data_IF_222918153814
#
_entry.id   IF_222918153814
#
_cell.length_a   1.000
_cell.length_b   1.000
_cell.length_c   1.000
_cell.angle_alpha   90.00
_cell.angle_beta   90.00
_cell.angle_gamma   90.00
#
_symmetry.space_group_name_H-M   'P 1'
#
loop_
_entity.id
_entity.type
_entity.pdbx_description
1 polymer ?
#
# COMPACT_ATOMS: atom_id res chain seq x y z
N UNK A 1 2.73 6.40 -18.42
CA UNK A 1 2.02 6.41 -16.97
C UNK A 1 2.77 5.17 -16.51
N UNK A 2 2.90 4.94 -15.99
CA UNK A 2 3.71 3.64 -14.76
C UNK A 2 2.43 2.76 -14.76
N UNK A 3 2.55 1.40 -15.38
CA UNK A 3 1.39 0.18 -15.07
C UNK A 3 1.53 -0.10 -13.22
N UNK A 4 0.26 -0.34 -12.61
CA UNK A 4 0.05 -0.54 -11.47
C UNK A 4 -0.18 -2.59 -11.40
N UNK A 5 0.44 -3.01 -11.00
CA UNK A 5 1.46 -2.96 -9.97
C UNK A 5 2.69 -3.34 -10.41
N UNK A 6 3.51 -2.11 -10.56
CA UNK A 6 5.28 -2.13 -11.20
C UNK A 6 6.14 -1.55 -9.92
N UNK A 7 7.34 -1.41 -10.42
CA UNK A 7 8.64 -0.90 -9.81
C UNK A 7 8.24 0.75 -9.94
N UNK A 8 8.09 1.07 -11.06
CA UNK A 8 7.95 2.14 -11.96
C UNK A 8 6.80 3.61 -10.93
N UNK A 9 5.47 2.26 -10.14
CA UNK A 9 4.44 2.72 -9.90
C UNK A 9 4.49 3.28 -8.44
N UNK A 10 5.31 1.93 -7.59
CA UNK A 10 5.98 2.49 -6.12
C UNK A 10 7.02 3.61 -6.11
N UNK A 11 8.12 3.28 -6.96
CA UNK A 11 8.94 4.64 -6.81
C UNK A 11 8.15 5.72 -6.57
N UNK A 12 7.28 6.13 -7.68
CA UNK A 12 6.56 7.43 -8.01
C UNK A 12 5.35 7.99 -6.58
N UNK A 13 5.21 6.74 -5.97
CA UNK A 13 4.00 6.33 -4.86
C UNK A 13 5.04 6.77 -3.48
N UNK A 14 6.35 6.58 -3.85
CA UNK A 14 6.71 6.97 -2.22
C UNK A 14 7.56 8.02 -2.52
N UNK A 15 7.89 8.60 -3.66
CA UNK A 15 8.15 9.56 -4.02
C UNK A 15 7.38 10.76 -3.42
N UNK A 16 5.91 11.35 -3.96
CA UNK A 16 4.84 11.71 -3.29
C UNK A 16 4.65 11.39 -1.78
N UNK A 17 4.85 10.66 -0.95
CA UNK A 17 4.90 9.87 0.62
C UNK A 17 6.25 10.93 0.96
N UNK A 18 7.41 10.72 0.49
CA UNK A 18 8.18 11.62 1.17
C UNK A 18 8.47 12.97 1.30
N UNK A 19 7.56 13.86 0.03
CA UNK A 19 7.04 15.32 -0.18
C UNK A 19 5.90 15.67 0.75
N UNK A 20 5.36 14.54 1.56
CA UNK A 20 4.21 14.72 1.87
C UNK A 20 4.94 14.74 3.62
N UNK A 21 3.91 16.18 3.96
CA UNK A 21 4.45 16.35 5.53
C UNK A 21 3.48 15.67 6.22
N UNK A 22 2.08 15.57 5.92
CA UNK A 22 1.02 14.95 6.81
C UNK A 22 1.29 13.55 6.79
N UNK A 23 2.07 12.84 6.24
CA UNK A 23 2.43 11.64 6.42
C UNK A 23 3.63 11.23 7.11
N UNK A 24 4.10 12.21 6.84
CA UNK A 24 5.29 11.74 7.71
C UNK A 24 5.14 12.29 9.35
N UNK A 25 3.97 12.97 9.34
CA UNK A 25 3.52 13.13 10.48
C UNK A 25 2.64 12.27 11.34
N UNK A 26 1.96 11.58 10.29
CA UNK A 26 0.41 10.87 10.83
C UNK A 26 1.59 9.32 11.42
N UNK A 27 2.83 9.30 10.34
CA UNK A 27 3.53 8.01 10.45
C UNK A 27 4.61 7.91 11.65
N UNK A 28 4.40 9.09 12.28
CA UNK A 28 5.42 9.24 13.68
C UNK A 28 5.13 7.93 14.91
N UNK A 29 6.02 7.19 15.31
CA UNK A 29 5.81 6.32 16.12
C UNK A 29 5.88 4.62 15.67
N UNK A 30 5.59 4.89 13.66
CA UNK A 30 6.00 3.53 13.44
C UNK A 30 7.06 2.81 13.03
N UNK A 31 7.32 1.51 12.92
CA UNK A 31 8.95 1.35 12.61
C UNK A 31 8.62 0.15 12.25
N UNK A 32 8.64 -0.61 10.88
CA UNK A 32 8.66 -1.67 10.45
C UNK A 32 8.17 -1.74 8.66
N UNK A 33 7.92 -3.16 8.25
CA UNK A 33 7.74 -3.47 6.87
C UNK A 33 5.99 -3.35 6.92
N UNK A 34 5.36 -2.84 5.57
CA UNK A 34 4.10 -3.37 5.33
C UNK A 34 4.80 -4.26 4.27
N UNK A 35 3.89 -5.31 4.14
CA UNK A 35 3.69 -6.08 2.42
C UNK A 35 2.03 -5.50 2.03
N UNK A 36 2.26 -4.98 0.60
CA UNK A 36 1.08 -4.97 0.37
C UNK A 36 0.82 -6.25 -0.87
N UNK A 37 0.04 -7.20 -0.89
CA UNK A 37 -0.38 -7.84 -1.96
C UNK A 37 -1.19 -8.05 -2.58
N UNK A 38 -0.77 -8.10 -4.29
CA UNK A 38 -2.19 -8.05 -5.28
C UNK A 38 -1.89 -8.97 -5.88
N UNK A 39 -3.30 -9.71 -5.80
CA UNK A 39 -3.79 -11.44 -6.57
C UNK A 39 -4.72 -10.96 -7.63
N UNK A 40 -4.25 -11.58 -8.55
CA UNK A 40 -5.87 -11.73 -9.76
C UNK A 40 -5.29 -11.72 -11.14
N UNK A 41 -3.57 -11.62 -11.03
CA UNK A 41 -2.48 -11.54 -11.87
C UNK A 41 -2.44 -13.01 -12.40
N UNK A 42 -1.96 -13.15 -14.02
CA UNK A 42 -1.99 -14.54 -14.44
C UNK A 42 -0.39 -14.78 -14.15
N UNK A 43 0.29 -14.33 -13.98
CA UNK A 43 1.78 -14.59 -13.15
C UNK A 43 1.70 -14.70 -11.94
N UNK A 44 0.79 -14.81 -10.89
CA UNK A 44 0.68 -15.12 -9.42
C UNK A 44 0.55 -13.93 -8.82
N UNK A 45 0.87 -13.72 -7.42
CA UNK A 45 0.05 -12.48 -6.60
C UNK A 45 1.64 -11.78 -6.50
N UNK A 46 1.69 -9.81 -6.26
CA UNK A 46 3.04 -9.42 -6.47
C UNK A 46 2.91 -8.50 -5.28
N UNK A 47 3.82 -8.91 -4.46
CA UNK A 47 4.44 -7.95 -3.28
C UNK A 47 4.70 -6.74 -3.31
N UNK A 48 4.21 -5.89 -2.40
CA UNK A 48 4.78 -4.32 -2.51
C UNK A 48 5.62 -4.33 -1.23
N UNK A 49 6.76 -4.18 -0.89
CA UNK A 49 6.92 -3.96 0.30
C UNK A 49 7.44 -2.81 0.58
N UNK A 50 7.07 -1.89 1.62
CA UNK A 50 7.53 -0.88 1.88
C UNK A 50 8.06 -0.64 3.54
N UNK A 51 9.46 -0.33 3.87
CA UNK A 51 9.92 -0.38 5.05
C UNK A 51 10.41 0.87 5.58
N UNK A 52 10.44 0.94 6.82
CA UNK A 52 10.43 2.26 7.00
C UNK A 52 10.79 2.85 8.49
N UNK A 53 10.24 3.63 9.05
CA UNK A 53 9.87 4.43 10.43
C UNK A 53 9.52 5.84 10.38
N UNK A 54 8.68 6.45 10.96
CA UNK A 54 8.40 7.59 11.52
C UNK A 54 7.95 8.29 10.02
N UNK A 55 7.31 7.48 9.51
CA UNK A 55 6.65 8.82 8.44
C UNK A 55 7.64 8.54 6.83
N UNK A 56 8.26 8.09 7.23
CA UNK A 56 9.19 7.51 5.60
C UNK A 56 9.86 6.44 5.16
N UNK A 57 9.70 6.13 4.38
CA UNK A 57 10.01 4.52 3.82
C UNK A 57 11.24 4.40 3.01
N UNK A 58 12.18 3.98 4.06
CA UNK A 58 13.54 3.82 3.55
C UNK A 58 13.94 3.01 2.54
N UNK A 59 13.00 1.89 2.48
CA UNK A 59 13.35 1.09 1.29
C UNK A 59 12.37 0.10 1.08
N UNK A 60 11.86 -0.07 -0.33
CA UNK A 60 10.67 -0.69 -1.13
C UNK A 60 11.22 -1.90 -2.01
N UNK A 61 10.56 -2.79 -2.45
CA UNK A 61 10.53 -3.63 -3.92
C UNK A 61 9.80 -4.08 -4.25
N UNK A 62 9.48 -4.47 -5.31
CA UNK A 62 8.64 -5.55 -6.03
C UNK A 62 8.43 -6.61 -6.33
N UNK A 63 7.70 -7.63 -6.17
CA UNK A 63 7.99 -8.85 -6.51
C UNK A 63 7.54 -9.30 -6.97
N UNK A 64 7.50 -11.20 -6.96
CA UNK A 64 6.12 -11.83 -6.44
C UNK A 64 6.64 -13.03 -5.60
N UNK A 65 8.04 -12.66 -4.68
CA UNK A 65 7.91 -13.48 -3.50
C UNK A 65 7.77 -12.29 -1.93
N UNK A 66 7.09 -13.22 -0.99
CA UNK A 66 6.74 -12.23 0.13
C UNK A 66 8.45 -12.59 0.78
N UNK A 67 8.03 -11.04 1.36
CA UNK A 67 9.03 -11.27 2.78
C UNK A 67 8.65 -11.39 3.49
N UNK A 68 9.70 -12.50 4.71
CA UNK A 68 9.20 -12.49 5.69
C UNK A 68 9.26 -11.24 6.91
N UNK A 69 9.15 -11.85 8.27
CA UNK A 69 8.73 -10.89 9.23
C UNK A 69 8.33 -9.51 8.95
N UNK A 70 7.36 -9.28 8.20
CA UNK A 70 6.57 -7.87 8.03
C UNK A 70 5.96 -7.76 9.35
N UNK A 71 5.64 -6.48 9.33
CA UNK A 71 4.52 -5.67 10.50
C UNK A 71 3.18 -6.08 10.21
N UNK A 72 3.01 -6.04 8.86
CA UNK A 72 1.50 -5.76 8.64
C UNK A 72 1.43 -6.65 7.13
N UNK A 73 0.59 -7.26 6.75
CA UNK A 73 0.46 -7.45 5.65
C UNK A 73 -1.46 -7.41 4.91
N UNK A 74 -1.33 -6.74 3.78
CA UNK A 74 -2.58 -6.36 3.46
C UNK A 74 -2.73 -7.18 2.26
N UNK A 75 -3.60 -8.07 1.88
CA UNK A 75 -4.27 -8.80 0.81
C UNK A 75 -5.27 -8.57 0.05
N UNK A 76 -5.36 -8.19 -1.25
CA UNK A 76 -6.60 -7.70 -1.37
C UNK A 76 -6.33 -8.28 -3.92
N UNK A 77 -7.59 -8.35 -4.11
CA UNK A 77 -7.64 -8.94 -5.51
C UNK A 77 -6.89 -7.00 -6.08
N UNK A 78 -6.36 -7.51 -7.70
CA UNK A 78 -6.22 -6.13 -8.46
C UNK A 78 -7.39 -4.67 -8.49
N UNK A 79 -8.45 -5.70 -9.02
CA UNK A 79 -9.41 -4.96 -8.44
C UNK A 79 -9.74 -4.07 -7.73
N UNK A 80 -9.88 -4.43 -6.08
CA UNK A 80 -9.94 -4.33 -4.92
C UNK A 80 -9.57 -2.99 -5.15
N UNK A 81 -7.50 -3.06 -4.95
CA UNK A 81 -6.46 -2.04 -4.95
C UNK A 81 -6.95 -0.85 -5.91
N UNK A 82 -7.63 -1.55 -7.56
CA UNK A 82 -8.03 -0.43 -8.47
C UNK A 82 -8.85 0.56 -7.79
N UNK A 83 -10.01 0.39 -7.04
CA UNK A 83 -11.03 0.55 -6.39
C UNK A 83 -10.61 1.89 -5.85
N UNK A 84 -9.65 1.52 -4.71
CA UNK A 84 -8.38 2.25 -3.71
C UNK A 84 -7.74 3.29 -4.10
N UNK A 85 -7.26 3.07 -5.39
CA UNK A 85 -6.12 4.18 -5.52
C UNK A 85 -6.92 4.92 -6.92
N UNK A 86 -8.51 4.34 -7.08
CA UNK A 86 -9.12 5.22 -7.58
C UNK A 86 -10.40 6.37 -6.99
N UNK A 87 -10.12 6.01 -5.36
CA UNK A 87 -10.74 6.77 -4.54
C UNK A 87 -12.29 6.33 -4.29
N UNK A 88 -12.66 4.92 -4.71
CA UNK A 88 -13.61 4.56 -4.82
C UNK A 88 -14.28 4.02 -3.63
N UNK A 89 -13.47 3.05 -2.60
CA UNK A 89 -13.03 2.34 -1.87
C UNK A 89 -12.22 2.88 -0.45
N UNK A 90 -12.34 3.40 0.25
CA UNK A 90 -12.13 3.67 1.72
C UNK A 90 -11.02 2.28 1.84
N UNK A 91 -10.15 2.23 2.33
CA UNK A 91 -9.38 1.22 2.87
C UNK A 91 -9.75 0.62 3.86
N UNK A 92 -10.14 1.16 4.96
CA UNK A 92 -10.64 0.76 6.33
C UNK A 92 -12.37 0.40 5.83
N UNK A 93 -12.69 1.02 5.03
CA UNK A 93 -14.19 -0.30 4.79
C UNK A 93 -13.82 -1.22 4.21
N UNK A 94 -12.88 -1.16 3.00
CA UNK A 94 -12.34 -2.73 2.24
C UNK A 94 -12.04 -3.83 2.94
N UNK A 95 -11.12 -3.46 4.28
CA UNK A 95 -10.73 -4.32 5.51
C UNK A 95 -11.96 -4.88 6.59
N UNK A 96 -13.17 -3.81 7.10
CA UNK A 96 -14.03 -4.35 7.36
C UNK A 96 -15.08 -5.30 6.64
N UNK A 97 -15.20 -5.08 5.67
CA UNK A 97 -15.71 -5.68 4.38
C UNK A 97 -15.06 -7.07 4.19
N UNK A 98 -14.22 -6.97 4.46
CA UNK A 98 -13.27 -8.33 4.17
C UNK A 98 -12.67 -8.58 3.08
N UNK A 99 -13.05 -7.55 1.94
CA UNK A 99 -12.27 -7.37 0.82
C UNK A 99 -10.78 -7.32 0.99
N UNK A 100 -10.32 -6.66 1.63
CA UNK A 100 -9.23 -6.15 2.11
C UNK A 100 -8.63 -7.25 3.02
N UNK A 101 -7.72 -8.24 3.23
CA UNK A 101 -7.38 -9.21 4.56
C UNK A 101 -5.82 -8.92 4.88
N UNK A 102 -6.12 -8.96 6.17
CA UNK A 102 -5.21 -8.27 7.21
C UNK A 102 -4.54 -9.37 8.04
N UNK A 103 -2.84 -9.45 7.95
CA UNK A 103 -2.19 -10.05 9.05
C UNK A 103 -1.33 -9.25 9.43
N UNK A 104 -1.28 -9.37 10.66
CA UNK A 104 -0.74 -8.64 11.74
C UNK A 104 -1.22 -8.25 13.03
N UNK A 105 -0.69 -6.97 13.70
CA UNK A 105 -1.65 -6.62 14.74
C UNK A 105 -2.50 -6.01 14.46
N UNK A 106 -3.93 -5.88 14.98
CA UNK A 106 -5.03 -5.26 14.02
C UNK A 106 -4.93 -3.85 15.11
N UNK A 107 -4.64 -3.93 16.10
CA UNK A 107 -4.63 -2.60 16.58
C UNK A 107 -4.06 -1.49 15.88
N UNK A 108 -2.58 -2.01 15.38
CA UNK A 108 -2.24 -0.99 14.50
C UNK A 108 -2.83 -0.43 13.35
N UNK A 109 -3.44 -0.82 12.74
CA UNK A 109 -4.25 -0.79 11.34
C UNK A 109 -5.40 0.90 12.34
N UNK A 110 -5.80 0.46 13.76
CA UNK A 110 -6.68 1.39 14.18
C UNK A 110 -5.87 2.80 14.23
N UNK A 111 -4.34 2.44 15.38
CA UNK A 111 -3.32 3.62 15.37
C UNK A 111 -2.89 4.75 14.72
N UNK A 112 -2.99 3.62 13.25
CA UNK A 112 -1.93 4.22 11.90
C UNK A 112 -3.09 4.73 10.79
N UNK A 113 -4.38 4.51 10.89
CA UNK A 113 -5.25 5.08 10.16
C UNK A 113 -5.39 6.20 9.62
N UNK A 114 -4.87 6.90 10.09
CA UNK A 114 -4.45 8.42 8.99
C UNK A 114 -3.49 8.43 8.05
N UNK A 115 -2.60 6.88 8.20
CA UNK A 115 -1.33 7.55 8.00
C UNK A 115 -1.73 6.12 6.16
N UNK A 116 -2.56 5.34 6.57
CA UNK A 116 -2.97 4.12 5.76
C UNK A 116 -3.92 5.07 4.38
N UNK A 117 -4.85 5.84 5.31
CA UNK A 117 -5.47 6.71 3.95
C UNK A 117 -4.96 7.78 3.60
N UNK A 118 -3.93 8.84 3.86
CA UNK A 118 -3.27 9.39 3.24
C UNK A 118 -2.52 8.94 2.27
N UNK A 119 -1.82 7.62 2.67
CA UNK A 119 -0.71 6.85 1.69
C UNK A 119 -2.02 6.32 0.48
N UNK A 120 -3.34 6.39 0.45
CA UNK A 120 -4.16 6.04 -0.38
C UNK A 120 -4.39 6.71 -0.89
N UNK A 121 -5.02 8.32 -0.51
CA UNK A 121 -5.10 8.74 -0.66
C UNK A 121 -3.38 9.96 -2.11
N UNK A 122 -2.28 9.78 -1.93
CA UNK A 122 -1.62 10.10 -2.46
C UNK A 122 -0.41 9.01 -3.27
N UNK A 123 -1.69 7.62 -3.24
CA UNK A 123 -1.77 6.44 -4.70
C UNK A 123 -2.66 6.91 -5.83
N UNK A 124 -3.70 7.74 -5.44
CA UNK A 124 -4.69 8.51 -6.01
C UNK A 124 -4.10 9.47 -7.54
N UNK A 125 -2.88 9.89 -6.38
CA UNK A 125 -2.13 11.27 -6.95
C UNK A 125 -1.08 11.07 -8.45
N UNK A 126 -0.72 9.37 -8.07
CA UNK A 126 -0.08 8.64 -8.97
C UNK A 126 -0.86 8.54 -10.47
N UNK A 127 -0.27 9.16 -11.75
CA UNK A 127 -0.95 8.60 -12.74
C UNK A 127 -0.40 7.61 -12.88
N UNK A 128 -1.66 6.46 -13.11
CA UNK A 128 -1.66 5.25 -13.44
C UNK A 128 -2.63 4.72 -14.15
N UNK A 129 -1.55 3.22 -14.97
CA UNK A 129 -2.12 2.71 -16.35
C UNK A 129 -2.55 0.95 -15.37
N UNK A 130 -3.54 0.74 -15.64
CA UNK A 130 -4.19 -0.22 -15.13
C UNK A 130 -3.81 -1.70 -16.98
N UNK A 131 -3.53 -2.91 -16.37
CA UNK A 131 -3.31 -3.79 -16.98
C UNK A 131 -4.59 -4.13 -17.77
N UNK A 132 -6.20 -4.49 -17.51
CA UNK A 132 -7.28 -4.34 -18.29
C UNK A 132 -7.53 -3.49 -19.10
N UNK A 133 -6.86 -2.33 -18.64
CA UNK A 133 -7.37 -1.19 -20.00
C UNK A 133 -8.08 -0.05 -19.61
#
# INVERSE_FOLDING_TARGET
>A
MPQFPSEQWVRDWVTLADESEEFRISGGGWSGAVDLVVEGSADGPVHILLDGADGRWSRWAVGPDPTPDVRIRLTASEDVWRQVIRQELSPLVGILQGRIRVRGHLPDILRYRSSITIMCELAGRVSTEFGDG
#
